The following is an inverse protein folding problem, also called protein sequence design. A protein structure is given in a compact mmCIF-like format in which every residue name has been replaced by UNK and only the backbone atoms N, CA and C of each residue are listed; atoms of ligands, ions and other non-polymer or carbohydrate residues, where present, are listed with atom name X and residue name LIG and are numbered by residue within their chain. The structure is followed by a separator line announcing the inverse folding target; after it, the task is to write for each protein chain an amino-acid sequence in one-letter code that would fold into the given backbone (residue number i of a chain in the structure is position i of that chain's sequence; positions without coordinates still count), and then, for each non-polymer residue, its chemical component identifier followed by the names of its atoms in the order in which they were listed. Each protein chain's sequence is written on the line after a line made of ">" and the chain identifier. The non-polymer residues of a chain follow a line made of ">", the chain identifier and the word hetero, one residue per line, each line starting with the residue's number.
data_IF_964696404573
#
_entry.id   IF_964696404573
#
_cell.length_a   1.000
_cell.length_b   1.000
_cell.length_c   1.000
_cell.angle_alpha   90.00
_cell.angle_beta   90.00
_cell.angle_gamma   90.00
#
_symmetry.space_group_name_H-M   'P 1'
#
loop_
_entity.id
_entity.type
_entity.pdbx_description
1 polymer ?
2 water ?
#
# COMPACT_ATOMS: atom_id res chain seq x y z
N UNK A 6 13.06 -15.52 -16.28
CA UNK A 6 13.18 -14.49 -15.20
C UNK A 6 12.86 -15.05 -13.82
N UNK A 7 11.92 -15.99 -13.74
CA UNK A 7 11.58 -16.62 -12.47
C UNK A 7 12.86 -17.39 -12.10
N UNK A 8 13.73 -17.51 -13.10
CA UNK A 8 15.03 -18.16 -12.95
C UNK A 8 15.94 -17.16 -12.28
N UNK A 9 15.73 -15.89 -12.61
CA UNK A 9 16.52 -14.81 -12.04
C UNK A 9 15.86 -14.21 -10.78
N UNK A 10 14.77 -14.82 -10.32
CA UNK A 10 14.11 -14.36 -9.10
C UNK A 10 15.08 -14.80 -8.03
N UNK A 11 15.60 -16.02 -8.19
CA UNK A 11 16.60 -16.56 -7.26
C UNK A 11 17.80 -15.61 -7.42
N UNK A 12 17.68 -14.70 -8.39
CA UNK A 12 18.73 -13.74 -8.64
C UNK A 12 18.75 -12.67 -7.56
N UNK A 13 17.66 -11.91 -7.45
CA UNK A 13 17.58 -10.87 -6.43
C UNK A 13 16.66 -11.32 -5.29
N UNK A 14 16.44 -12.63 -5.20
CA UNK A 14 15.66 -13.20 -4.13
C UNK A 14 16.73 -13.65 -3.14
N UNK A 15 17.96 -13.20 -3.44
CA UNK A 15 19.14 -13.49 -2.65
C UNK A 15 19.20 -14.90 -2.11
N UNK A 16 19.89 -15.81 -2.80
CA UNK A 16 19.99 -17.21 -2.34
C UNK A 16 21.41 -17.67 -2.05
N UNK A 17 22.35 -16.73 -2.00
CA UNK A 17 23.73 -17.08 -1.69
C UNK A 17 24.12 -16.38 -0.40
N UNK A 18 23.39 -15.30 -0.08
CA UNK A 18 23.62 -14.53 1.13
C UNK A 18 22.62 -15.00 2.18
N UNK A 19 21.44 -15.41 1.72
CA UNK A 19 20.39 -15.90 2.61
C UNK A 19 20.69 -17.28 3.20
N UNK A 20 21.49 -18.12 2.51
CA UNK A 20 21.82 -19.45 3.03
C UNK A 20 22.86 -19.38 4.15
N UNK A 21 23.32 -18.17 4.45
CA UNK A 21 24.30 -17.98 5.50
C UNK A 21 23.73 -17.27 6.72
N UNK A 22 22.68 -16.48 6.53
CA UNK A 22 22.04 -15.75 7.63
C UNK A 22 21.07 -16.64 8.40
N UNK A 23 20.76 -17.80 7.81
CA UNK A 23 19.85 -18.76 8.43
C UNK A 23 20.49 -19.48 9.63
N UNK A 24 21.73 -19.92 9.46
CA UNK A 24 22.48 -20.61 10.53
C UNK A 24 23.03 -19.56 11.52
N UNK A 25 22.44 -18.37 11.49
CA UNK A 25 22.84 -17.27 12.37
C UNK A 25 21.74 -16.92 13.36
N UNK A 26 20.51 -16.84 12.86
CA UNK A 26 19.36 -16.51 13.69
C UNK A 26 19.21 -17.56 14.78
N UNK A 27 19.81 -18.73 14.54
CA UNK A 27 19.76 -19.84 15.48
C UNK A 27 20.83 -19.76 16.57
N UNK A 28 22.06 -19.39 16.21
CA UNK A 28 23.17 -19.30 17.17
C UNK A 28 22.94 -18.24 18.24
N UNK A 29 22.44 -17.08 17.84
CA UNK A 29 22.18 -15.99 18.77
C UNK A 29 21.05 -16.39 19.72
N UNK A 30 20.19 -17.31 19.25
CA UNK A 30 19.06 -17.82 20.03
C UNK A 30 19.43 -19.08 20.83
N UNK A 31 20.67 -19.54 20.67
CA UNK A 31 21.17 -20.74 21.38
C UNK A 31 21.74 -20.35 22.72
N UNK A 32 22.47 -19.24 22.77
CA UNK A 32 23.06 -18.80 24.01
C UNK A 32 21.93 -18.49 24.98
N UNK A 33 22.16 -18.78 26.26
CA UNK A 33 21.15 -18.56 27.27
C UNK A 33 21.00 -17.07 27.63
N UNK A 34 22.03 -16.28 27.32
CA UNK A 34 22.02 -14.84 27.59
C UNK A 34 21.47 -14.08 26.38
N UNK A 35 20.49 -14.68 25.73
CA UNK A 35 19.86 -14.08 24.54
C UNK A 35 18.73 -13.11 24.92
N UNK A 36 17.79 -13.55 25.78
CA UNK A 36 16.69 -12.65 26.16
C UNK A 36 17.10 -11.49 27.09
N UNK A 37 18.38 -11.10 27.05
CA UNK A 37 18.87 -10.00 27.88
C UNK A 37 18.35 -8.70 27.28
N UNK A 38 18.36 -8.65 25.95
CA UNK A 38 17.87 -7.51 25.19
C UNK A 38 16.64 -7.95 24.41
N UNK A 39 15.60 -8.31 25.17
CA UNK A 39 14.32 -8.81 24.67
C UNK A 39 13.84 -8.46 23.25
N UNK A 40 14.10 -7.24 22.80
CA UNK A 40 13.65 -6.81 21.47
C UNK A 40 14.36 -7.45 20.28
N UNK A 41 15.39 -8.26 20.55
CA UNK A 41 16.15 -8.93 19.49
C UNK A 41 15.79 -10.43 19.37
N UNK A 42 15.56 -11.11 20.50
CA UNK A 42 15.21 -12.55 20.52
C UNK A 42 13.85 -12.89 19.91
N UNK A 43 12.96 -11.90 19.89
CA UNK A 43 11.61 -12.09 19.36
C UNK A 43 11.57 -12.04 17.83
N UNK A 44 12.58 -11.42 17.24
CA UNK A 44 12.66 -11.30 15.77
C UNK A 44 13.81 -12.13 15.20
N UNK A 45 14.15 -13.24 15.86
CA UNK A 45 15.21 -14.13 15.42
C UNK A 45 14.62 -15.48 15.00
N UNK A 46 13.41 -15.74 15.47
CA UNK A 46 12.68 -16.97 15.15
C UNK A 46 11.79 -16.64 13.95
N UNK A 47 11.29 -15.41 13.91
CA UNK A 47 10.45 -14.94 12.82
C UNK A 47 11.30 -14.81 11.56
N UNK A 48 12.54 -14.37 11.75
CA UNK A 48 13.47 -14.21 10.64
C UNK A 48 14.10 -15.55 10.28
N UNK A 49 13.89 -16.56 11.13
CA UNK A 49 14.43 -17.90 10.89
C UNK A 49 13.54 -18.70 9.93
N UNK A 50 12.45 -18.07 9.49
CA UNK A 50 11.52 -18.70 8.55
C UNK A 50 12.25 -18.67 7.20
N UNK A 51 13.10 -17.66 7.05
CA UNK A 51 13.90 -17.45 5.85
C UNK A 51 15.06 -18.44 5.88
N UNK A 52 15.25 -19.02 7.06
CA UNK A 52 16.29 -20.02 7.27
C UNK A 52 15.80 -21.33 6.68
N UNK A 53 14.52 -21.64 6.94
CA UNK A 53 13.91 -22.86 6.45
C UNK A 53 13.29 -22.72 5.05
N UNK A 54 12.90 -21.51 4.69
CA UNK A 54 12.27 -21.23 3.41
C UNK A 54 13.14 -21.44 2.18
N UNK A 55 14.44 -21.17 2.29
CA UNK A 55 15.33 -21.33 1.14
C UNK A 55 15.40 -22.79 0.67
N UNK A 56 15.43 -23.72 1.62
CA UNK A 56 15.43 -25.13 1.27
C UNK A 56 14.09 -25.36 0.59
N UNK A 57 13.09 -24.60 1.02
CA UNK A 57 11.73 -24.69 0.49
C UNK A 57 11.71 -24.07 -0.91
N UNK A 58 12.82 -23.46 -1.29
CA UNK A 58 12.97 -22.84 -2.61
C UNK A 58 13.65 -23.79 -3.56
N UNK A 59 14.67 -24.48 -3.05
CA UNK A 59 15.40 -25.46 -3.84
C UNK A 59 14.55 -26.72 -3.91
N UNK A 60 13.91 -27.03 -2.79
CA UNK A 60 13.04 -28.20 -2.67
C UNK A 60 11.84 -28.05 -3.60
N UNK A 61 11.50 -26.80 -3.89
CA UNK A 61 10.38 -26.52 -4.76
C UNK A 61 10.80 -26.41 -6.22
N UNK A 62 12.06 -26.08 -6.48
CA UNK A 62 12.49 -26.01 -7.87
C UNK A 62 12.88 -27.42 -8.33
N UNK A 63 13.12 -28.31 -7.38
CA UNK A 63 13.47 -29.68 -7.72
C UNK A 63 12.14 -30.38 -8.01
N UNK A 64 11.14 -30.03 -7.20
CA UNK A 64 9.78 -30.54 -7.29
C UNK A 64 9.14 -29.91 -8.53
N UNK A 65 9.52 -28.66 -8.80
CA UNK A 65 9.05 -27.89 -9.95
C UNK A 65 9.65 -28.47 -11.22
N UNK A 66 10.98 -28.62 -11.21
CA UNK A 66 11.67 -29.17 -12.37
C UNK A 66 11.30 -30.63 -12.63
N UNK A 67 10.44 -31.18 -11.77
CA UNK A 67 9.97 -32.54 -11.98
C UNK A 67 9.17 -32.32 -13.25
N UNK A 68 8.36 -31.26 -13.22
CA UNK A 68 7.52 -30.87 -14.35
C UNK A 68 8.39 -30.65 -15.59
N UNK A 69 9.65 -30.25 -15.40
CA UNK A 69 10.59 -30.01 -16.51
C UNK A 69 10.66 -31.27 -17.37
N UNK A 70 10.02 -32.32 -16.88
CA UNK A 70 9.95 -33.61 -17.55
C UNK A 70 9.08 -34.54 -16.69
N UNK A 71 8.04 -34.00 -16.08
CA UNK A 71 7.17 -34.82 -15.26
C UNK A 71 5.97 -35.28 -16.04
N UNK A 72 5.38 -34.35 -16.77
CA UNK A 72 4.21 -34.64 -17.60
C UNK A 72 4.65 -35.51 -18.77
N UNK A 73 5.91 -35.96 -18.74
CA UNK A 73 6.47 -36.84 -19.77
C UNK A 73 5.79 -38.20 -19.67
N UNK A 74 5.38 -38.54 -18.45
CA UNK A 74 4.71 -39.80 -18.18
C UNK A 74 3.26 -39.69 -18.66
N UNK A 75 2.57 -38.63 -18.25
CA UNK A 75 1.17 -38.38 -18.64
C UNK A 75 0.97 -38.07 -20.13
N UNK A 76 1.96 -37.44 -20.74
CA UNK A 76 1.86 -37.14 -22.17
C UNK A 76 2.20 -38.43 -22.93
N UNK A 77 2.54 -39.48 -22.19
CA UNK A 77 2.88 -40.77 -22.79
C UNK A 77 1.81 -41.81 -22.41
N UNK A 78 1.02 -41.46 -21.40
CA UNK A 78 -0.06 -42.27 -20.84
C UNK A 78 -1.00 -41.26 -20.22
N UNK A 79 -2.29 -41.53 -20.11
CA UNK A 79 -3.11 -40.52 -19.46
C UNK A 79 -3.55 -40.90 -18.03
N UNK A 80 -3.95 -42.15 -17.80
CA UNK A 80 -4.33 -42.46 -16.42
C UNK A 80 -3.02 -42.36 -15.64
N UNK A 81 -3.02 -42.15 -14.33
CA UNK A 81 -1.74 -42.06 -13.61
C UNK A 81 -1.95 -42.11 -12.10
N UNK A 82 -1.76 -43.28 -11.52
CA UNK A 82 -1.95 -43.44 -10.10
C UNK A 82 -0.78 -42.85 -9.31
N UNK A 83 0.43 -43.07 -9.79
CA UNK A 83 1.62 -42.55 -9.12
C UNK A 83 1.90 -41.10 -9.52
N UNK A 84 1.61 -40.78 -10.78
CA UNK A 84 1.84 -39.44 -11.32
C UNK A 84 0.89 -38.38 -10.77
N UNK A 85 -0.33 -38.78 -10.42
CA UNK A 85 -1.31 -37.86 -9.88
C UNK A 85 -1.13 -37.75 -8.38
N UNK A 86 -0.04 -38.34 -7.89
CA UNK A 86 0.31 -38.29 -6.48
C UNK A 86 1.37 -37.21 -6.42
N UNK A 87 1.87 -36.85 -7.60
CA UNK A 87 2.89 -35.83 -7.74
C UNK A 87 2.33 -34.53 -8.35
N UNK A 88 1.25 -34.62 -9.12
CA UNK A 88 0.66 -33.42 -9.72
C UNK A 88 -0.07 -32.54 -8.69
N UNK A 89 -0.64 -33.14 -7.63
CA UNK A 89 -1.34 -32.31 -6.64
C UNK A 89 -0.28 -31.64 -5.76
N UNK A 90 0.99 -31.90 -6.09
CA UNK A 90 2.14 -31.33 -5.39
C UNK A 90 2.70 -30.24 -6.32
N UNK A 91 2.17 -30.20 -7.54
CA UNK A 91 2.55 -29.24 -8.58
C UNK A 91 1.71 -27.99 -8.52
N UNK A 92 0.47 -28.13 -8.04
CA UNK A 92 -0.43 -27.00 -7.93
C UNK A 92 -0.10 -26.34 -6.61
N UNK A 93 0.54 -27.11 -5.72
CA UNK A 93 0.97 -26.59 -4.43
C UNK A 93 2.28 -25.89 -4.79
N UNK A 94 2.75 -26.15 -6.01
CA UNK A 94 3.99 -25.59 -6.53
C UNK A 94 3.74 -24.44 -7.53
N UNK A 95 2.90 -24.69 -8.53
CA UNK A 95 2.59 -23.67 -9.53
C UNK A 95 2.14 -22.40 -8.79
N UNK A 96 1.30 -22.62 -7.78
CA UNK A 96 0.73 -21.56 -6.92
C UNK A 96 1.66 -21.20 -5.78
N UNK A 97 2.76 -21.93 -5.64
CA UNK A 97 3.75 -21.65 -4.60
C UNK A 97 4.79 -20.76 -5.27
N UNK A 98 4.82 -20.80 -6.60
CA UNK A 98 5.76 -19.99 -7.36
C UNK A 98 5.28 -18.56 -7.35
N UNK A 99 4.07 -18.36 -7.87
CA UNK A 99 3.48 -17.03 -7.88
C UNK A 99 3.72 -16.51 -6.48
N UNK A 100 3.13 -17.21 -5.51
CA UNK A 100 3.28 -16.86 -4.11
C UNK A 100 4.67 -16.34 -3.85
N UNK A 101 5.66 -17.21 -3.97
CA UNK A 101 7.04 -16.83 -3.74
C UNK A 101 7.31 -15.44 -4.28
N UNK A 102 7.24 -15.30 -5.60
CA UNK A 102 7.48 -14.02 -6.26
C UNK A 102 6.69 -12.86 -5.67
N UNK A 103 5.38 -13.02 -5.61
CA UNK A 103 4.52 -12.00 -5.07
C UNK A 103 4.84 -11.84 -3.57
N UNK A 104 5.36 -12.90 -2.95
CA UNK A 104 5.71 -12.85 -1.53
C UNK A 104 6.97 -12.08 -1.31
N UNK A 105 7.87 -12.17 -2.27
CA UNK A 105 9.13 -11.48 -2.15
C UNK A 105 8.94 -10.02 -2.54
N UNK A 106 7.96 -9.74 -3.41
CA UNK A 106 7.68 -8.37 -3.82
C UNK A 106 7.05 -7.54 -2.70
N UNK A 107 6.45 -8.25 -1.76
CA UNK A 107 5.76 -7.65 -0.62
C UNK A 107 6.50 -7.56 0.71
N UNK A 108 7.76 -7.96 0.77
CA UNK A 108 8.40 -7.84 2.06
C UNK A 108 9.26 -6.57 2.14
N UNK A 109 8.77 -5.50 2.76
CA UNK A 109 9.70 -4.38 2.84
C UNK A 109 10.28 -4.22 4.28
N UNK A 110 9.60 -3.64 5.29
CA UNK A 110 8.57 -3.00 6.11
C UNK A 110 7.15 -3.32 6.00
N UNK A 111 6.43 -2.66 6.90
CA UNK A 111 5.00 -2.76 7.13
C UNK A 111 4.00 -3.17 6.04
N UNK A 112 4.53 -3.71 4.94
CA UNK A 112 3.77 -4.19 3.82
C UNK A 112 2.51 -4.91 4.29
N UNK A 113 2.63 -5.58 5.41
CA UNK A 113 1.57 -6.35 6.04
C UNK A 113 0.43 -5.49 6.65
N UNK A 114 0.81 -4.33 7.17
CA UNK A 114 -0.14 -3.43 7.82
C UNK A 114 -1.26 -2.83 6.99
N UNK A 115 -2.32 -2.43 7.66
CA UNK A 115 -3.43 -1.80 6.98
C UNK A 115 -2.93 -0.50 6.44
N UNK A 116 -3.72 0.11 5.55
CA UNK A 116 -3.29 1.32 4.91
C UNK A 116 -4.14 2.56 5.10
N UNK A 117 -3.44 3.70 5.17
CA UNK A 117 -4.05 5.03 5.31
C UNK A 117 -3.71 5.72 4.00
N UNK A 118 -4.72 5.84 3.14
CA UNK A 118 -4.62 6.44 1.82
C UNK A 118 -5.35 7.78 1.81
N UNK A 119 -4.67 8.81 1.28
CA UNK A 119 -5.24 10.17 1.27
C UNK A 119 -5.21 10.80 -0.13
N UNK A 120 -6.28 11.45 -0.51
CA UNK A 120 -6.42 12.09 -1.83
C UNK A 120 -6.80 13.56 -1.74
N UNK A 121 -6.08 14.40 -2.50
CA UNK A 121 -6.41 15.82 -2.51
C UNK A 121 -6.31 16.27 -3.94
N UNK A 122 -7.25 17.10 -4.41
CA UNK A 122 -7.08 17.53 -5.80
C UNK A 122 -5.82 18.40 -6.01
N UNK A 123 -5.41 18.58 -7.25
CA UNK A 123 -4.24 19.38 -7.55
C UNK A 123 -4.79 20.43 -8.48
N UNK A 124 -4.10 20.73 -9.56
CA UNK A 124 -4.61 21.74 -10.49
C UNK A 124 -5.69 21.20 -11.42
N UNK A 125 -6.53 22.10 -11.96
CA UNK A 125 -7.60 21.69 -12.85
C UNK A 125 -8.97 22.26 -12.48
N UNK A 126 -9.06 22.79 -11.25
CA UNK A 126 -10.30 23.40 -10.80
C UNK A 126 -11.41 22.42 -10.48
N UNK A 127 -12.62 22.63 -10.99
CA UNK A 127 -13.68 21.69 -10.65
C UNK A 127 -13.33 20.31 -11.19
N UNK A 128 -12.68 20.29 -12.37
CA UNK A 128 -12.28 19.04 -13.00
C UNK A 128 -11.44 18.23 -12.02
N UNK A 129 -10.54 18.89 -11.30
CA UNK A 129 -9.70 18.17 -10.34
C UNK A 129 -10.45 17.56 -9.12
N UNK A 130 -11.57 18.14 -8.73
CA UNK A 130 -12.29 17.62 -7.58
C UNK A 130 -13.05 16.36 -8.00
N UNK A 131 -13.57 16.39 -9.22
CA UNK A 131 -14.30 15.26 -9.76
C UNK A 131 -13.29 14.10 -9.88
N UNK A 132 -12.11 14.40 -10.43
CA UNK A 132 -11.04 13.42 -10.61
C UNK A 132 -10.64 12.77 -9.27
N UNK A 133 -10.53 13.59 -8.23
CA UNK A 133 -10.18 13.08 -6.92
C UNK A 133 -11.27 12.06 -6.42
N UNK A 134 -12.53 12.40 -6.64
CA UNK A 134 -13.60 11.52 -6.24
C UNK A 134 -13.50 10.22 -7.06
N UNK A 135 -13.02 10.35 -8.29
CA UNK A 135 -12.88 9.22 -9.18
C UNK A 135 -11.85 8.24 -8.69
N UNK A 136 -10.73 8.78 -8.27
CA UNK A 136 -9.66 7.97 -7.73
C UNK A 136 -10.19 7.29 -6.44
N UNK A 137 -10.96 8.04 -5.62
CA UNK A 137 -11.54 7.53 -4.36
C UNK A 137 -12.43 6.32 -4.63
N UNK A 138 -13.25 6.44 -5.66
CA UNK A 138 -14.13 5.37 -6.09
C UNK A 138 -13.24 4.20 -6.60
N UNK A 139 -12.16 4.55 -7.29
CA UNK A 139 -11.30 3.52 -7.80
C UNK A 139 -10.73 2.72 -6.67
N UNK A 140 -10.13 3.39 -5.70
CA UNK A 140 -9.53 2.67 -4.57
C UNK A 140 -10.59 2.01 -3.68
N UNK A 141 -11.78 2.57 -3.63
CA UNK A 141 -12.81 1.99 -2.80
C UNK A 141 -13.25 0.71 -3.50
N UNK A 142 -13.44 0.77 -4.81
CA UNK A 142 -13.83 -0.44 -5.54
C UNK A 142 -12.68 -1.44 -5.45
N UNK A 143 -11.45 -0.94 -5.44
CA UNK A 143 -10.30 -1.83 -5.37
C UNK A 143 -10.34 -2.64 -4.09
N UNK A 144 -10.58 -1.95 -2.99
CA UNK A 144 -10.67 -2.60 -1.69
C UNK A 144 -11.82 -3.62 -1.73
N UNK A 145 -12.96 -3.13 -2.18
CA UNK A 145 -14.19 -3.90 -2.33
C UNK A 145 -13.85 -5.29 -2.88
N UNK A 146 -13.30 -5.33 -4.10
CA UNK A 146 -12.97 -6.58 -4.76
C UNK A 146 -11.76 -7.33 -4.21
N UNK A 147 -11.24 -6.88 -3.10
CA UNK A 147 -10.08 -7.57 -2.57
C UNK A 147 -10.38 -8.14 -1.18
N UNK A 148 -11.58 -7.85 -0.68
CA UNK A 148 -11.96 -8.32 0.63
C UNK A 148 -11.33 -7.48 1.72
N UNK A 149 -11.30 -6.16 1.52
CA UNK A 149 -10.75 -5.26 2.52
C UNK A 149 -11.88 -4.37 2.96
N UNK A 150 -11.81 -3.90 4.20
CA UNK A 150 -12.82 -3.02 4.76
C UNK A 150 -12.32 -1.59 4.63
N UNK A 151 -13.24 -0.71 4.30
CA UNK A 151 -12.90 0.67 4.12
C UNK A 151 -13.62 1.53 5.16
N UNK A 152 -12.84 2.38 5.83
CA UNK A 152 -13.34 3.30 6.84
C UNK A 152 -13.08 4.72 6.35
N UNK A 153 -14.11 5.43 5.92
CA UNK A 153 -13.88 6.79 5.47
C UNK A 153 -13.55 7.66 6.67
N UNK A 154 -12.27 7.88 6.90
CA UNK A 154 -11.88 8.70 8.02
C UNK A 154 -12.46 10.08 7.88
N UNK A 155 -12.39 10.66 6.69
CA UNK A 155 -12.91 12.00 6.53
C UNK A 155 -13.15 12.23 5.04
N UNK A 156 -14.05 13.13 4.72
CA UNK A 156 -14.34 13.39 3.32
C UNK A 156 -14.85 14.81 3.13
N UNK A 157 -13.99 15.73 2.66
CA UNK A 157 -14.42 17.12 2.42
C UNK A 157 -14.91 17.34 0.99
N UNK A 158 -16.19 17.64 0.79
CA UNK A 158 -16.71 17.87 -0.57
C UNK A 158 -16.17 19.16 -1.15
N UNK A 159 -16.17 19.24 -2.48
CA UNK A 159 -15.64 20.41 -3.18
C UNK A 159 -16.61 21.56 -3.35
N UNK A 160 -16.10 22.78 -3.57
CA UNK A 160 -16.99 23.92 -3.74
C UNK A 160 -18.14 23.64 -4.69
N UNK A 161 -17.82 23.44 -5.96
CA UNK A 161 -18.83 23.15 -6.98
C UNK A 161 -19.12 21.65 -7.21
N UNK A 162 -18.09 20.81 -7.12
CA UNK A 162 -18.28 19.38 -7.33
C UNK A 162 -17.15 18.53 -6.78
N UNK A 163 -17.40 17.23 -6.78
CA UNK A 163 -16.40 16.29 -6.34
C UNK A 163 -15.91 16.60 -4.95
N UNK A 164 -14.75 16.06 -4.62
CA UNK A 164 -14.22 16.26 -3.30
C UNK A 164 -12.99 17.16 -3.23
N UNK A 165 -12.80 17.78 -2.07
CA UNK A 165 -11.67 18.66 -1.86
C UNK A 165 -10.62 17.97 -1.02
N UNK A 166 -11.03 16.84 -0.46
CA UNK A 166 -10.14 16.05 0.36
C UNK A 166 -10.86 14.76 0.77
N UNK A 167 -10.10 13.70 0.94
CA UNK A 167 -10.66 12.42 1.35
C UNK A 167 -9.53 11.64 1.93
N UNK A 168 -9.83 10.86 2.98
CA UNK A 168 -8.84 10.02 3.64
C UNK A 168 -9.47 8.74 4.20
N UNK A 169 -9.01 7.61 3.70
CA UNK A 169 -9.54 6.32 4.12
C UNK A 169 -8.56 5.37 4.78
N UNK A 170 -9.15 4.36 5.43
CA UNK A 170 -8.40 3.35 6.15
C UNK A 170 -8.86 2.06 5.52
N UNK A 171 -7.91 1.36 4.91
CA UNK A 171 -8.17 0.12 4.20
C UNK A 171 -7.59 -0.98 5.04
N UNK A 172 -8.49 -1.80 5.58
CA UNK A 172 -8.12 -2.89 6.46
C UNK A 172 -8.14 -4.28 5.81
N UNK A 173 -6.98 -4.93 5.82
CA UNK A 173 -6.83 -6.24 5.23
C UNK A 173 -5.34 -6.54 5.15
N UNK A 174 -4.99 -7.81 4.92
CA UNK A 174 -3.61 -8.23 4.86
C UNK A 174 -2.87 -7.57 3.71
N UNK A 175 -1.76 -6.91 4.04
CA UNK A 175 -0.96 -6.26 3.02
C UNK A 175 -1.66 -5.14 2.31
N UNK A 176 -2.57 -4.45 3.01
CA UNK A 176 -3.27 -3.34 2.42
C UNK A 176 -2.18 -2.31 2.08
N UNK A 177 -1.39 -1.91 3.07
CA UNK A 177 -0.31 -0.96 2.83
C UNK A 177 0.59 -1.36 1.67
N UNK A 178 1.22 -2.52 1.79
CA UNK A 178 2.09 -3.00 0.73
C UNK A 178 1.56 -2.87 -0.69
N UNK A 179 0.40 -3.47 -0.94
CA UNK A 179 -0.25 -3.43 -2.26
C UNK A 179 -0.54 -2.00 -2.73
N UNK A 180 -1.14 -1.20 -1.86
CA UNK A 180 -1.48 0.16 -2.19
C UNK A 180 -0.28 1.11 -2.22
N UNK A 181 0.81 0.68 -1.59
CA UNK A 181 1.98 1.53 -1.48
C UNK A 181 2.57 2.11 -2.78
N UNK A 182 2.60 1.33 -3.87
CA UNK A 182 3.17 1.87 -5.11
C UNK A 182 2.22 2.80 -5.86
N UNK A 183 1.14 3.16 -5.21
CA UNK A 183 0.15 4.02 -5.81
C UNK A 183 0.32 5.47 -5.37
N UNK A 184 1.10 5.65 -4.31
CA UNK A 184 1.36 6.98 -3.81
C UNK A 184 2.06 7.78 -4.94
N UNK A 185 1.58 8.98 -5.21
CA UNK A 185 2.19 9.77 -6.26
C UNK A 185 1.15 10.67 -6.87
N UNK A 186 1.49 11.29 -8.00
CA UNK A 186 0.54 12.19 -8.67
C UNK A 186 -0.17 11.48 -9.85
N UNK A 187 -1.45 11.71 -9.99
CA UNK A 187 -2.19 11.03 -11.02
C UNK A 187 -2.76 12.04 -11.99
N UNK A 188 -2.53 11.83 -13.28
CA UNK A 188 -3.04 12.80 -14.27
C UNK A 188 -4.21 12.28 -15.13
N UNK A 189 -5.21 13.15 -15.29
CA UNK A 189 -6.42 12.90 -16.04
C UNK A 189 -6.56 13.79 -17.26
N UNK A 190 -6.81 13.17 -18.40
CA UNK A 190 -7.01 13.89 -19.64
C UNK A 190 -8.32 13.48 -20.29
N UNK A 191 -9.15 14.47 -20.57
CA UNK A 191 -10.45 14.28 -21.24
C UNK A 191 -11.12 15.62 -21.27
N UNK A 192 -12.21 15.71 -22.03
CA UNK A 192 -12.92 16.98 -22.08
C UNK A 192 -13.81 17.07 -20.79
N UNK A 193 -13.80 18.23 -20.14
CA UNK A 193 -14.55 18.41 -18.90
C UNK A 193 -16.07 18.48 -18.99
N UNK A 194 -16.78 17.74 -18.13
CA UNK A 194 -18.24 17.86 -18.24
C UNK A 194 -18.64 19.30 -17.90
N UNK A 195 -17.81 19.96 -17.09
CA UNK A 195 -18.04 21.33 -16.66
C UNK A 195 -17.76 22.48 -17.64
N UNK A 196 -17.11 22.18 -18.77
CA UNK A 196 -16.80 23.18 -19.79
C UNK A 196 -17.53 22.80 -21.08
N UNK A 197 -18.42 23.70 -21.52
CA UNK A 197 -19.22 23.50 -22.72
C UNK A 197 -18.43 23.18 -23.99
N UNK A 198 -17.28 23.81 -24.20
CA UNK A 198 -16.51 23.48 -25.41
C UNK A 198 -15.87 22.12 -25.15
N UNK A 199 -15.95 21.23 -26.12
CA UNK A 199 -15.35 19.92 -25.90
C UNK A 199 -13.84 19.97 -25.81
N UNK A 200 -13.30 21.01 -25.20
CA UNK A 200 -11.86 21.17 -25.07
C UNK A 200 -11.28 20.19 -24.02
N UNK A 201 -10.25 19.43 -24.41
CA UNK A 201 -9.59 18.48 -23.50
C UNK A 201 -9.03 19.25 -22.30
N UNK A 202 -9.29 18.75 -21.11
CA UNK A 202 -8.73 19.37 -19.92
C UNK A 202 -7.70 18.41 -19.37
N UNK A 203 -6.85 18.94 -18.53
CA UNK A 203 -5.82 18.14 -17.91
C UNK A 203 -6.03 18.45 -16.47
N UNK A 204 -6.05 17.41 -15.63
CA UNK A 204 -6.31 17.57 -14.21
C UNK A 204 -5.36 16.72 -13.44
N UNK A 205 -5.18 17.04 -12.17
CA UNK A 205 -4.26 16.28 -11.33
C UNK A 205 -4.85 16.13 -9.95
N UNK A 206 -4.36 15.12 -9.25
CA UNK A 206 -4.76 14.85 -7.87
C UNK A 206 -3.57 14.04 -7.39
N UNK A 207 -3.16 14.20 -6.14
CA UNK A 207 -2.06 13.41 -5.62
C UNK A 207 -2.62 12.39 -4.63
N UNK A 208 -1.98 11.23 -4.52
CA UNK A 208 -2.42 10.14 -3.63
C UNK A 208 -1.30 9.77 -2.68
N UNK A 209 -1.60 9.69 -1.37
CA UNK A 209 -0.62 9.28 -0.36
C UNK A 209 -1.10 8.04 0.37
N UNK A 210 -0.12 7.23 0.74
CA UNK A 210 -0.30 5.99 1.46
C UNK A 210 0.87 5.79 2.43
N UNK A 211 0.55 5.60 3.71
CA UNK A 211 1.53 5.34 4.79
C UNK A 211 0.92 4.17 5.59
N UNK A 212 1.72 3.43 6.35
CA UNK A 212 1.01 2.34 7.06
C UNK A 212 0.51 2.60 8.48
N UNK A 213 -0.65 2.02 8.81
CA UNK A 213 -1.22 2.09 10.17
C UNK A 213 -0.51 0.99 10.97
N UNK A 214 0.53 1.40 11.67
CA UNK A 214 1.37 0.55 12.50
C UNK A 214 0.76 0.06 13.82
N UNK A 215 1.60 -0.49 14.68
CA UNK A 215 1.12 -1.10 15.91
C UNK A 215 1.04 -0.36 17.24
N UNK A 216 0.94 0.96 17.19
CA UNK A 216 0.80 1.81 18.39
C UNK A 216 1.75 1.58 19.56
N UNK A 217 2.41 0.43 19.57
CA UNK A 217 3.36 0.07 20.60
C UNK A 217 4.65 0.69 20.10
N UNK A 218 4.82 0.64 18.78
CA UNK A 218 6.01 1.18 18.15
C UNK A 218 5.83 2.67 17.90
N UNK A 219 4.63 3.16 18.20
CA UNK A 219 4.28 4.57 18.03
C UNK A 219 4.48 5.34 19.33
N UNK A 220 4.81 6.62 19.21
CA UNK A 220 5.01 7.47 20.38
C UNK A 220 3.75 7.53 21.23
N UNK A 221 3.85 8.27 22.32
CA UNK A 221 2.74 8.44 23.25
C UNK A 221 2.41 9.92 23.28
N UNK A 222 1.13 10.23 23.39
CA UNK A 222 0.75 11.62 23.35
C UNK A 222 0.38 12.33 24.64
N UNK A 223 0.91 13.55 24.74
CA UNK A 223 0.67 14.42 25.88
C UNK A 223 -0.59 15.24 25.58
N UNK A 224 -1.67 15.06 26.37
CA UNK A 224 -2.95 15.78 26.18
C UNK A 224 -2.73 17.25 25.97
N UNK A 225 -1.65 17.73 26.58
CA UNK A 225 -1.28 19.14 26.49
C UNK A 225 -0.51 19.42 25.21
N UNK A 226 -0.28 18.36 24.43
CA UNK A 226 0.42 18.50 23.15
C UNK A 226 -0.61 18.58 22.03
N UNK A 227 -1.88 18.41 22.39
CA UNK A 227 -2.98 18.38 21.43
C UNK A 227 -4.01 19.49 21.65
N UNK A 228 -4.87 19.70 20.67
CA UNK A 228 -5.99 20.62 20.83
C UNK A 228 -7.18 19.95 20.21
N UNK A 229 -8.01 19.34 21.03
CA UNK A 229 -9.19 18.66 20.53
C UNK A 229 -10.32 19.70 20.22
N UNK A 230 -11.01 19.52 19.09
CA UNK A 230 -12.13 20.40 18.68
C UNK A 230 -13.26 19.49 18.31
N UNK A 231 -14.49 19.83 18.67
CA UNK A 231 -15.62 19.02 18.23
C UNK A 231 -16.35 19.88 17.22
N UNK A 232 -16.33 19.43 15.96
CA UNK A 232 -16.92 20.16 14.85
C UNK A 232 -18.22 19.61 14.30
N UNK A 233 -19.00 20.53 13.73
CA UNK A 233 -20.27 20.22 13.10
C UNK A 233 -20.23 20.92 11.74
N UNK A 234 -19.81 20.17 10.71
CA UNK A 234 -19.68 20.67 9.34
C UNK A 234 -20.19 22.12 9.18
N UNK A 235 -21.46 22.25 8.77
CA UNK A 235 -22.11 23.55 8.60
C UNK A 235 -23.53 23.35 8.08
N UNK A 236 -24.49 23.30 8.98
CA UNK A 236 -25.88 23.10 8.60
C UNK A 236 -26.56 24.40 8.18
N UNK A 237 -27.03 24.49 6.93
CA UNK A 237 -27.72 25.67 6.37
C UNK A 237 -28.81 26.28 7.26
N UNK A 238 -28.43 27.23 8.09
CA UNK A 238 -29.38 27.89 8.97
C UNK A 238 -29.80 27.04 10.15
N UNK A 239 -30.19 25.81 9.85
CA UNK A 239 -30.62 24.89 10.90
C UNK A 239 -29.46 24.39 11.73
N UNK A 240 -29.27 24.99 12.90
CA UNK A 240 -28.22 24.60 13.84
C UNK A 240 -28.75 24.42 15.26
N UNK A 241 -29.92 23.80 15.37
CA UNK A 241 -30.51 23.55 16.67
C UNK A 241 -29.92 22.27 17.22
N UNK A 242 -30.13 21.17 16.50
CA UNK A 242 -29.59 19.87 16.89
C UNK A 242 -28.22 19.72 16.21
N UNK A 243 -27.89 20.72 15.40
CA UNK A 243 -26.63 20.78 14.67
C UNK A 243 -25.58 21.55 15.47
N UNK A 244 -25.84 21.76 16.76
CA UNK A 244 -24.92 22.51 17.61
C UNK A 244 -23.85 21.61 18.29
N UNK A 245 -24.14 20.31 18.35
CA UNK A 245 -23.23 19.32 18.92
C UNK A 245 -23.63 17.96 18.34
N UNK A 246 -22.85 17.47 17.38
CA UNK A 246 -23.16 16.19 16.75
C UNK A 246 -22.08 15.12 16.93
N UNK A 247 -21.02 15.10 16.11
CA UNK A 247 -20.04 14.04 16.31
C UNK A 247 -18.65 13.98 15.64
N UNK A 248 -18.19 15.05 15.00
CA UNK A 248 -16.86 14.98 14.37
C UNK A 248 -15.78 15.70 15.18
N UNK A 249 -14.60 15.09 15.32
CA UNK A 249 -13.51 15.68 16.10
C UNK A 249 -12.21 15.99 15.33
N UNK A 250 -11.69 17.21 15.44
CA UNK A 250 -10.44 17.58 14.79
C UNK A 250 -9.28 17.64 15.80
N UNK A 251 -8.35 16.68 15.70
CA UNK A 251 -7.20 16.70 16.59
C UNK A 251 -6.04 17.43 15.93
N UNK A 252 -5.41 18.32 16.68
CA UNK A 252 -4.29 19.07 16.16
C UNK A 252 -3.10 18.69 16.97
N UNK A 253 -1.91 18.66 16.36
CA UNK A 253 -0.72 18.29 17.10
C UNK A 253 0.23 19.45 17.07
N UNK A 254 -0.06 20.37 17.97
CA UNK A 254 0.65 21.62 18.20
C UNK A 254 2.14 21.66 17.86
N UNK A 255 2.91 20.70 18.36
CA UNK A 255 4.35 20.70 18.05
C UNK A 255 4.63 20.71 16.55
N UNK A 256 3.76 20.07 15.79
CA UNK A 256 3.92 19.96 14.34
C UNK A 256 2.91 20.69 13.48
N UNK A 257 1.68 20.80 13.94
CA UNK A 257 0.67 21.46 13.12
C UNK A 257 -0.09 20.39 12.38
N UNK A 258 0.40 19.14 12.51
CA UNK A 258 -0.26 18.01 11.89
C UNK A 258 -1.68 17.99 12.44
N UNK A 259 -2.67 17.80 11.60
CA UNK A 259 -4.03 17.75 12.10
C UNK A 259 -4.80 16.62 11.42
N UNK A 260 -5.71 16.00 12.18
CA UNK A 260 -6.53 14.89 11.71
C UNK A 260 -7.98 15.09 12.13
N UNK A 261 -8.89 15.07 11.16
CA UNK A 261 -10.32 15.21 11.41
C UNK A 261 -10.98 13.84 11.17
N UNK A 262 -12.09 13.56 11.85
CA UNK A 262 -12.67 12.24 11.72
C UNK A 262 -14.14 12.12 12.07
N UNK A 263 -14.97 12.00 11.05
CA UNK A 263 -16.40 11.85 11.20
C UNK A 263 -16.83 10.41 10.88
N UNK A 264 -16.01 9.40 11.12
CA UNK A 264 -16.48 8.05 10.74
C UNK A 264 -17.85 7.62 11.32
N UNK A 265 -17.99 7.62 12.64
CA UNK A 265 -19.23 7.17 13.24
C UNK A 265 -19.95 8.24 14.00
N UNK A 266 -20.92 7.75 14.77
CA UNK A 266 -21.78 8.56 15.62
C UNK A 266 -21.05 8.82 16.94
N UNK A 267 -20.56 7.76 17.56
CA UNK A 267 -19.87 7.92 18.84
C UNK A 267 -18.62 8.81 18.75
N UNK A 268 -18.81 10.08 19.07
CA UNK A 268 -17.72 11.06 19.08
C UNK A 268 -16.50 10.53 19.83
N UNK A 269 -16.70 9.52 20.67
CA UNK A 269 -15.60 8.98 21.41
C UNK A 269 -14.80 7.95 20.64
N UNK A 270 -15.42 7.29 19.66
CA UNK A 270 -14.70 6.31 18.85
C UNK A 270 -13.90 7.08 17.81
N UNK A 271 -14.47 8.21 17.39
CA UNK A 271 -13.80 9.05 16.43
C UNK A 271 -12.50 9.66 16.99
N UNK A 272 -12.46 10.02 18.27
CA UNK A 272 -11.23 10.60 18.81
C UNK A 272 -10.16 9.54 18.74
N UNK A 273 -10.60 8.32 19.00
CA UNK A 273 -9.69 7.19 19.02
C UNK A 273 -9.03 7.02 17.64
N UNK A 274 -9.86 7.02 16.59
CA UNK A 274 -9.36 6.85 15.23
C UNK A 274 -8.44 8.01 14.86
N UNK A 275 -8.95 9.24 15.02
CA UNK A 275 -8.21 10.47 14.71
C UNK A 275 -6.82 10.44 15.25
N UNK A 276 -6.71 9.82 16.43
CA UNK A 276 -5.45 9.70 17.15
C UNK A 276 -4.61 8.54 16.66
N UNK A 277 -5.28 7.50 16.17
CA UNK A 277 -4.63 6.31 15.65
C UNK A 277 -3.97 6.70 14.33
N UNK A 278 -4.68 7.49 13.53
CA UNK A 278 -4.13 8.01 12.27
C UNK A 278 -2.99 8.98 12.59
N UNK A 279 -3.30 10.01 13.37
CA UNK A 279 -2.31 11.02 13.75
C UNK A 279 -0.99 10.41 14.20
N UNK A 280 -1.09 9.41 15.05
CA UNK A 280 0.11 8.79 15.56
C UNK A 280 0.95 8.30 14.38
N UNK A 281 0.30 7.57 13.49
CA UNK A 281 0.93 6.99 12.30
C UNK A 281 1.55 7.99 11.33
N UNK A 282 1.02 9.21 11.32
CA UNK A 282 1.56 10.25 10.45
C UNK A 282 2.84 10.84 11.04
N UNK A 283 2.91 10.85 12.36
CA UNK A 283 4.08 11.35 13.07
C UNK A 283 5.16 10.31 12.87
N UNK A 284 4.76 9.04 12.99
CA UNK A 284 5.67 7.92 12.80
C UNK A 284 6.30 7.98 11.42
N UNK A 285 5.52 8.46 10.46
CA UNK A 285 5.92 8.61 9.09
C UNK A 285 6.79 9.84 9.03
N UNK A 286 6.39 10.91 9.70
CA UNK A 286 7.20 12.14 9.71
C UNK A 286 8.62 11.79 10.22
N UNK A 287 8.71 10.85 11.17
CA UNK A 287 10.01 10.42 11.69
C UNK A 287 10.84 9.70 10.64
N UNK A 288 10.37 8.54 10.18
CA UNK A 288 11.09 7.79 9.15
C UNK A 288 11.54 8.71 8.01
N UNK A 289 10.63 9.53 7.50
CA UNK A 289 10.97 10.42 6.41
C UNK A 289 12.20 11.21 6.81
N UNK A 290 12.22 11.69 8.04
CA UNK A 290 13.34 12.47 8.53
C UNK A 290 14.57 11.57 8.80
N UNK A 291 14.33 10.40 9.38
CA UNK A 291 15.41 9.47 9.70
C UNK A 291 16.11 8.96 8.44
N UNK A 292 15.60 9.37 7.28
CA UNK A 292 16.16 8.97 6.00
C UNK A 292 16.80 10.19 5.31
N UNK A 293 16.33 11.39 5.67
CA UNK A 293 16.90 12.61 5.12
C UNK A 293 18.30 12.66 5.76
N UNK A 294 18.47 11.77 6.74
CA UNK A 294 19.71 11.66 7.50
C UNK A 294 20.81 10.88 6.81
N UNK A 295 20.57 9.61 6.50
CA UNK A 295 21.60 8.81 5.85
C UNK A 295 22.13 9.50 4.61
N UNK A 296 21.47 10.59 4.21
CA UNK A 296 21.93 11.36 3.06
C UNK A 296 23.06 12.25 3.55
N UNK A 297 23.00 12.65 4.81
CA UNK A 297 24.05 13.46 5.40
C UNK A 297 25.34 12.67 5.23
N UNK A 298 25.27 11.38 5.57
CA UNK A 298 26.43 10.50 5.44
C UNK A 298 26.57 10.07 3.99
N UNK A 299 27.38 10.80 3.22
CA UNK A 299 27.57 10.50 1.81
C UNK A 299 26.25 10.55 1.06
N UNK A 300 25.79 11.78 0.89
CA UNK A 300 24.56 12.07 0.19
C UNK A 300 24.56 13.58 0.17
N UNK A 301 25.15 14.12 -0.89
CA UNK A 301 25.32 15.56 -1.08
C UNK A 301 24.39 16.17 -2.13
N UNK A 302 23.78 15.33 -2.96
CA UNK A 302 22.89 15.79 -4.02
C UNK A 302 21.50 15.15 -3.88
N UNK A 303 20.72 15.19 -4.96
CA UNK A 303 19.37 14.63 -4.94
C UNK A 303 19.38 13.10 -5.09
N UNK A 304 18.54 12.40 -4.31
CA UNK A 304 18.47 10.94 -4.38
C UNK A 304 17.72 10.47 -5.63
N UNK A 305 16.59 9.80 -5.45
CA UNK A 305 15.80 9.30 -6.58
C UNK A 305 14.35 9.77 -6.54
N UNK A 306 14.07 10.95 -7.10
CA UNK A 306 12.70 11.46 -7.07
C UNK A 306 12.02 11.76 -8.40
N UNK A 307 10.74 11.38 -8.45
CA UNK A 307 9.90 11.53 -9.64
C UNK A 307 8.94 12.72 -9.40
N UNK A 308 9.11 13.77 -10.19
CA UNK A 308 8.29 14.98 -10.01
C UNK A 308 6.89 15.01 -10.57
N UNK A 309 6.74 14.71 -11.86
CA UNK A 309 5.43 14.71 -12.52
C UNK A 309 4.63 13.45 -12.17
N UNK A 310 3.53 13.28 -12.89
CA UNK A 310 2.66 12.12 -12.68
C UNK A 310 3.35 10.79 -12.83
N UNK A 311 3.00 9.88 -11.93
CA UNK A 311 3.49 8.52 -12.05
C UNK A 311 2.57 7.77 -13.07
N UNK A 312 1.30 8.17 -13.18
CA UNK A 312 0.45 7.44 -14.09
C UNK A 312 -0.53 8.33 -14.82
N UNK A 313 -0.88 7.99 -16.06
CA UNK A 313 -1.87 8.82 -16.80
C UNK A 313 -3.08 8.07 -17.30
N UNK A 314 -4.22 8.73 -17.10
CA UNK A 314 -5.50 8.18 -17.49
C UNK A 314 -6.09 9.04 -18.56
N UNK A 315 -5.79 8.76 -19.81
CA UNK A 315 -6.31 9.64 -20.82
C UNK A 315 -7.41 8.94 -21.58
N UNK A 316 -8.61 9.34 -21.18
CA UNK A 316 -9.87 8.80 -21.60
C UNK A 316 -10.43 8.98 -22.99
N UNK A 317 -10.19 10.10 -23.64
CA UNK A 317 -10.69 10.28 -25.00
C UNK A 317 -9.87 9.48 -25.99
N UNK A 318 -8.78 8.88 -25.53
CA UNK A 318 -7.93 8.08 -26.41
C UNK A 318 -7.84 6.67 -25.84
N UNK A 319 -8.64 6.42 -24.82
CA UNK A 319 -8.76 5.10 -24.22
C UNK A 319 -7.60 4.27 -23.75
N UNK A 320 -6.78 4.84 -22.91
CA UNK A 320 -5.67 4.09 -22.35
C UNK A 320 -5.29 4.74 -21.02
N UNK A 321 -4.65 3.93 -20.17
CA UNK A 321 -4.13 4.30 -18.86
C UNK A 321 -2.66 3.88 -19.00
N UNK A 322 -1.76 4.76 -18.61
CA UNK A 322 -0.35 4.53 -18.79
C UNK A 322 0.58 4.91 -17.63
N UNK A 323 1.18 3.88 -17.05
CA UNK A 323 2.08 4.07 -15.94
C UNK A 323 3.46 4.43 -16.47
N UNK A 324 3.84 5.68 -16.26
CA UNK A 324 5.14 6.20 -16.71
C UNK A 324 6.40 5.65 -16.01
N UNK A 325 6.24 4.99 -14.88
CA UNK A 325 7.40 4.46 -14.20
C UNK A 325 7.64 3.05 -14.71
N UNK A 326 6.62 2.23 -14.53
CA UNK A 326 6.60 0.84 -14.91
C UNK A 326 6.52 0.67 -16.42
N UNK A 327 5.81 1.57 -17.07
CA UNK A 327 5.72 1.44 -18.50
C UNK A 327 4.47 0.68 -18.96
N UNK A 328 3.75 0.03 -18.01
CA UNK A 328 2.54 -0.79 -18.28
C UNK A 328 1.46 0.03 -18.91
N UNK A 329 1.00 -0.38 -20.08
CA UNK A 329 -0.07 0.37 -20.71
C UNK A 329 -1.29 -0.55 -20.88
N UNK A 330 -2.44 -0.06 -20.42
CA UNK A 330 -3.74 -0.77 -20.47
C UNK A 330 -4.75 -0.02 -21.34
N UNK A 331 -5.50 -0.76 -22.16
CA UNK A 331 -6.49 -0.15 -23.05
C UNK A 331 -7.92 -0.08 -22.56
N UNK A 332 -8.14 -0.51 -21.31
CA UNK A 332 -9.45 -0.53 -20.71
C UNK A 332 -9.50 0.33 -19.45
N UNK A 333 -9.30 1.63 -19.61
CA UNK A 333 -9.33 2.50 -18.45
C UNK A 333 -10.62 2.36 -17.65
N UNK A 334 -11.70 1.95 -18.29
CA UNK A 334 -12.96 1.78 -17.57
C UNK A 334 -12.84 0.68 -16.50
N UNK A 335 -11.95 -0.29 -16.69
CA UNK A 335 -11.79 -1.35 -15.71
C UNK A 335 -10.86 -0.96 -14.59
N UNK A 336 -9.77 -0.29 -14.99
CA UNK A 336 -8.76 0.19 -14.05
C UNK A 336 -9.55 1.04 -13.09
N UNK A 337 -10.36 1.92 -13.68
CA UNK A 337 -11.11 2.85 -12.88
C UNK A 337 -12.20 2.25 -12.01
N UNK A 338 -12.45 0.96 -12.14
CA UNK A 338 -13.47 0.36 -11.37
C UNK A 338 -12.91 -0.63 -10.33
N UNK A 339 -11.60 -0.57 -10.13
CA UNK A 339 -10.95 -1.39 -9.15
C UNK A 339 -9.91 -2.36 -9.65
N UNK A 340 -10.03 -2.80 -10.89
CA UNK A 340 -9.06 -3.79 -11.36
C UNK A 340 -7.64 -3.19 -11.46
N UNK A 341 -6.90 -3.22 -10.35
CA UNK A 341 -5.54 -2.67 -10.28
C UNK A 341 -4.34 -3.60 -10.15
N UNK A 342 -4.58 -4.85 -9.85
CA UNK A 342 -3.47 -5.74 -9.59
C UNK A 342 -2.27 -5.73 -10.50
N UNK A 343 -2.49 -5.69 -11.80
CA UNK A 343 -1.35 -5.75 -12.70
C UNK A 343 -0.52 -4.48 -12.69
N UNK A 344 -1.15 -3.37 -12.31
CA UNK A 344 -0.47 -2.09 -12.22
C UNK A 344 0.32 -2.08 -10.93
N UNK A 345 -0.21 -2.75 -9.92
CA UNK A 345 0.47 -2.83 -8.64
C UNK A 345 1.72 -3.70 -8.69
N UNK A 346 1.57 -4.99 -8.99
CA UNK A 346 2.74 -5.87 -9.08
C UNK A 346 3.86 -5.19 -9.83
N UNK A 347 3.50 -4.54 -10.92
CA UNK A 347 4.49 -3.89 -11.73
C UNK A 347 5.15 -2.76 -11.01
N UNK A 348 4.40 -2.10 -10.14
CA UNK A 348 4.95 -0.99 -9.39
C UNK A 348 5.88 -1.50 -8.33
N UNK A 349 5.42 -2.57 -7.67
CA UNK A 349 6.19 -3.21 -6.63
C UNK A 349 7.53 -3.64 -7.19
N UNK A 350 7.53 -4.23 -8.38
CA UNK A 350 8.80 -4.62 -8.96
C UNK A 350 9.65 -3.38 -9.29
N UNK A 351 9.04 -2.33 -9.80
CA UNK A 351 9.84 -1.17 -10.11
C UNK A 351 10.47 -0.55 -8.85
N UNK A 352 9.76 -0.68 -7.73
CA UNK A 352 10.24 -0.13 -6.47
C UNK A 352 11.30 -1.01 -5.84
N UNK A 353 11.08 -2.32 -5.93
CA UNK A 353 12.07 -3.26 -5.42
C UNK A 353 13.33 -3.01 -6.21
N UNK A 354 13.25 -3.23 -7.52
CA UNK A 354 14.39 -3.04 -8.39
C UNK A 354 15.23 -1.82 -8.07
N UNK A 355 14.85 -1.04 -7.07
CA UNK A 355 15.64 0.14 -6.72
C UNK A 355 15.81 0.36 -5.21
N UNK A 356 16.36 -0.67 -4.58
CA UNK A 356 16.67 -0.67 -3.16
C UNK A 356 18.06 -1.26 -3.16
#
# INVERSE_FOLDING_TARGET
>A
MDLERLAQRLEGLGGIFDIPQKETRLKELERRLEDPSLWNDPEAARKVSQEAARLRRTVDTFRSLESDLQGLLELMEELPAEEREALKPELEEAAKKLDELYHQTLLNFPHAEKNAILTIQPGAGGTEACDWAEMLLRMYTRFAERQGFQVEVVDLTPGPEAGIDYAQILVKGENAYGLLSPEAGVHRLVRPSPFDASGRRHTSFAGVEVIPEVDEEVEVVLKPEELRIDVMRASGPGGQGVNTTDSAVRVVHLPTGITVTCQTTRSQIKNKELALKILKARLYELERKKREEELKALRGEVRPIEWGSQIRSYVLDKNYVKDHRTGLMRHDPENVLDGDLMDLIWAGLEWKAGRRQGTEEVEAE
#
